data_IF_784599545855
#
_entry.id   IF_784599545855
#
_cell.length_a   1.000
_cell.length_b   1.000
_cell.length_c   1.000
_cell.angle_alpha   90.00
_cell.angle_beta   90.00
_cell.angle_gamma   90.00
#
_symmetry.space_group_name_H-M   'P 1'
#
loop_
_entity.id
_entity.type
_entity.pdbx_description
1 polymer ?
#
# COMPACT_ATOMS: atom_id res chain seq x y z
N UNK A 1 15.91 -14.70 14.05
CA UNK A 1 15.71 -14.46 12.88
C UNK A 1 14.44 -13.13 13.42
N UNK A 2 13.89 -12.69 13.14
CA UNK A 2 13.28 -11.19 13.80
C UNK A 2 14.88 -10.29 13.99
N UNK A 3 15.61 -10.47 14.84
CA UNK A 3 16.51 -10.02 15.24
C UNK A 3 17.80 -9.34 14.12
N UNK A 4 17.98 -10.46 13.47
CA UNK A 4 18.67 -10.34 12.06
C UNK A 4 18.48 -9.70 11.31
N UNK A 5 16.81 -10.05 10.90
CA UNK A 5 16.19 -9.28 10.16
C UNK A 5 16.26 -7.50 10.34
N UNK A 6 15.29 -7.42 11.85
CA UNK A 6 15.80 -5.64 12.32
C UNK A 6 16.73 -5.05 12.03
N UNK A 7 18.37 -5.73 12.51
CA UNK A 7 19.43 -5.65 12.05
C UNK A 7 20.04 -5.07 10.66
N UNK A 8 19.54 -6.15 9.69
CA UNK A 8 19.38 -5.88 8.62
C UNK A 8 18.69 -4.66 8.03
N UNK A 9 17.22 -4.13 8.38
CA UNK A 9 16.42 -3.34 7.48
C UNK A 9 16.80 -1.97 8.86
N UNK A 10 17.25 -1.78 9.61
CA UNK A 10 16.94 -0.75 10.95
C UNK A 10 18.54 -0.12 11.20
N UNK A 11 19.35 -1.61 11.06
CA UNK A 11 20.77 -0.76 11.61
C UNK A 11 21.76 -0.60 10.11
N UNK A 12 21.90 -1.69 8.96
CA UNK A 12 22.34 -1.76 8.10
C UNK A 12 22.47 -0.59 6.82
N UNK A 13 20.79 -0.37 6.78
CA UNK A 13 20.03 -0.01 5.79
C UNK A 13 20.17 1.67 5.72
N UNK A 14 21.08 2.70 5.03
CA UNK A 14 21.21 4.08 5.23
C UNK A 14 20.41 4.87 3.97
N UNK A 15 19.81 3.91 3.18
CA UNK A 15 19.23 3.98 2.31
C UNK A 15 17.45 3.95 2.53
N UNK A 16 17.27 5.24 2.83
CA UNK A 16 15.82 5.66 4.02
C UNK A 16 14.32 4.90 3.07
N UNK A 17 14.45 4.05 1.78
CA UNK A 17 13.32 3.81 0.93
C UNK A 17 12.79 2.47 1.38
N UNK A 18 13.08 1.96 2.32
CA UNK A 18 12.94 0.68 3.09
C UNK A 18 11.76 0.50 3.51
N UNK A 19 11.06 1.09 4.52
CA UNK A 19 10.32 0.88 5.10
C UNK A 19 8.77 -0.05 4.72
N UNK A 20 8.99 0.49 3.68
CA UNK A 20 7.93 -0.33 2.38
C UNK A 20 8.05 -1.33 2.12
N UNK A 21 9.21 -2.06 1.77
CA UNK A 21 9.93 -3.34 1.70
C UNK A 21 9.51 -3.83 2.94
N UNK A 22 9.96 -3.24 3.95
CA UNK A 22 9.85 -4.51 5.42
C UNK A 22 8.58 -4.19 5.58
N UNK A 23 7.44 -3.53 5.11
CA UNK A 23 5.81 -3.84 5.50
C UNK A 23 5.34 -4.49 4.47
N UNK A 24 5.93 -4.44 2.96
CA UNK A 24 5.38 -5.48 2.10
C UNK A 24 6.28 -6.79 2.66
N UNK A 25 7.10 -6.79 3.02
CA UNK A 25 7.72 -8.12 3.39
C UNK A 25 6.62 -8.90 4.86
N UNK A 26 6.34 -7.26 5.83
CA UNK A 26 5.98 -8.68 6.73
C UNK A 26 4.36 -8.47 6.60
N UNK A 27 3.72 -7.82 6.00
CA UNK A 27 1.94 -7.70 5.47
C UNK A 27 1.77 -8.50 4.26
N UNK A 28 2.58 -8.12 3.29
CA UNK A 28 2.08 -9.03 2.00
C UNK A 28 1.24 -7.72 1.35
N UNK A 29 1.02 -6.74 1.72
CA UNK A 29 -0.42 -6.04 1.30
C UNK A 29 0.18 -4.16 0.99
N UNK A 30 1.71 -3.83 1.08
CA UNK A 30 2.25 -2.97 0.82
C UNK A 30 2.10 -2.77 -0.53
N UNK A 31 1.43 -2.23 -1.37
CA UNK A 31 2.09 -1.55 -2.90
C UNK A 31 3.08 -0.49 -3.06
N UNK A 32 3.43 -0.59 -4.31
CA UNK A 32 4.66 0.31 -4.46
C UNK A 32 4.22 1.51 -4.67
N UNK A 33 5.23 2.44 -4.17
CA UNK A 33 5.10 4.06 -4.27
C UNK A 33 5.37 4.31 -5.07
N UNK A 34 5.78 3.89 -6.66
CA UNK A 34 5.97 4.64 -7.90
C UNK A 34 4.68 5.62 -8.23
N UNK A 35 5.04 6.70 -9.00
CA UNK A 35 4.06 7.55 -9.10
C UNK A 35 2.60 7.59 -9.55
N UNK A 36 2.05 6.65 -10.26
CA UNK A 36 0.81 6.22 -10.74
C UNK A 36 0.14 5.09 -9.92
N UNK A 37 0.79 4.62 -8.98
CA UNK A 37 0.29 4.10 -7.22
C UNK A 37 0.04 5.18 -6.59
N UNK A 38 0.70 6.10 -6.30
CA UNK A 38 0.19 7.07 -5.42
C UNK A 38 -0.68 8.51 -5.93
N UNK A 39 -1.00 8.29 -7.14
CA UNK A 39 -1.35 9.01 -7.87
C UNK A 39 -3.05 8.31 -7.59
N UNK A 40 -2.80 6.87 -7.80
CA UNK A 40 -4.12 5.75 -7.60
C UNK A 40 -4.30 6.27 -6.63
N UNK A 41 -3.72 6.22 -5.02
CA UNK A 41 -4.27 6.17 -3.77
C UNK A 41 -4.54 7.49 -3.20
N UNK A 42 -4.05 8.91 -4.14
CA UNK A 42 -4.86 9.61 -3.69
C UNK A 42 -6.09 9.93 -4.17
N UNK A 43 -6.16 9.33 -5.39
CA UNK A 43 -7.67 9.22 -5.92
C UNK A 43 -8.84 8.36 -5.55
N UNK A 44 -8.43 7.30 -4.76
CA UNK A 44 -9.23 6.41 -3.86
C UNK A 44 -9.34 7.06 -2.26
N UNK A 45 -9.03 8.16 -1.94
CA UNK A 45 -9.33 9.08 -0.77
C UNK A 45 -8.15 8.86 0.46
N UNK A 46 -7.04 8.34 -0.27
CA UNK A 46 -5.75 8.05 1.02
C UNK A 46 -4.70 9.51 0.46
N UNK A 47 -5.09 10.93 0.69
CA UNK A 47 -4.57 11.96 0.43
C UNK A 47 -3.25 12.33 0.85
N UNK A 48 -2.41 12.58 0.54
CA UNK A 48 -1.26 13.39 0.59
C UNK A 48 0.15 12.24 0.34
N UNK A 49 0.01 11.50 -0.63
CA UNK A 49 0.96 10.71 -1.27
C UNK A 49 2.19 11.69 -2.11
N UNK A 50 1.70 12.91 -2.12
CA UNK A 50 3.03 13.73 -2.68
C UNK A 50 4.43 14.03 -2.84
N UNK A 51 5.00 13.29 -1.54
CA UNK A 51 6.21 12.88 -1.13
C UNK A 51 7.58 12.37 -2.01
N UNK A 52 8.42 13.04 -2.71
CA UNK A 52 9.01 12.50 -3.60
C UNK A 52 9.65 11.05 -3.19
N UNK A 53 10.34 11.42 -1.82
CA UNK A 53 10.68 10.03 -1.55
C UNK A 53 9.95 9.80 0.10
N UNK A 54 9.50 8.65 0.21
CA UNK A 54 9.39 8.51 1.52
C UNK A 54 10.36 7.65 2.67
N UNK A 55 10.91 8.23 3.32
CA UNK A 55 12.03 7.62 4.68
C UNK A 55 11.45 7.48 5.37
N UNK A 56 11.87 6.27 5.87
CA UNK A 56 12.08 6.05 7.79
C UNK A 56 12.10 7.19 7.90
N UNK A 57 11.00 6.81 8.81
CA UNK A 57 10.48 8.46 9.72
C UNK A 57 11.87 8.23 11.05
N UNK A 58 12.43 9.54 11.63
CA UNK A 58 13.18 9.63 12.82
C UNK A 58 11.72 9.65 13.82
N UNK A 59 10.53 9.80 13.33
CA UNK A 59 9.59 10.02 14.73
C UNK A 59 8.60 9.23 14.35
N UNK A 60 8.23 8.06 14.56
CA UNK A 60 7.19 6.33 14.48
C UNK A 60 6.20 7.70 15.02
N UNK A 61 5.70 8.61 15.51
CA UNK A 61 5.02 9.39 15.81
C UNK A 61 4.10 10.20 14.73
N UNK A 62 5.73 10.89 14.14
CA UNK A 62 5.02 12.07 12.66
C UNK A 62 3.69 11.26 11.84
N UNK A 63 3.52 11.96 11.20
CA UNK A 63 2.08 12.11 10.18
C UNK A 63 2.29 10.74 8.90
N UNK A 64 3.60 11.22 8.59
CA UNK A 64 4.29 10.03 7.37
C UNK A 64 4.53 8.97 7.88
N UNK A 65 4.70 8.62 8.73
CA UNK A 65 5.12 7.86 9.39
C UNK A 65 4.15 6.42 9.67
N UNK A 66 3.18 7.40 10.40
CA UNK A 66 1.89 6.40 10.63
C UNK A 66 0.63 6.38 9.15
N UNK A 67 0.94 7.13 8.22
CA UNK A 67 0.42 7.19 7.39
C UNK A 67 1.23 5.87 6.62
N UNK A 68 2.46 5.18 6.63
CA UNK A 68 3.03 4.18 5.48
C UNK A 68 2.76 3.20 6.63
N UNK A 69 3.02 3.27 7.65
CA UNK A 69 2.57 1.98 8.41
C UNK A 69 1.17 1.68 8.95
N UNK A 70 0.04 1.88 8.48
CA UNK A 70 -1.17 1.94 8.73
C UNK A 70 -1.97 1.37 7.45
N UNK A 71 -1.25 1.79 5.86
CA UNK A 71 -1.62 1.40 4.81
C UNK A 71 -2.25 0.15 4.80
N UNK A 72 -0.92 -0.85 4.84
CA UNK A 72 -0.99 -2.32 4.85
C UNK A 72 -1.78 -2.71 5.37
N UNK A 73 -2.77 -1.88 6.28
CA UNK A 73 -3.40 -2.97 7.46
C UNK A 73 -4.97 -2.51 6.79
N UNK A 74 -5.15 -1.50 6.30
CA UNK A 74 -6.24 -1.13 5.49
C UNK A 74 -6.26 -1.80 4.25
N UNK A 75 -5.32 -2.07 3.43
CA UNK A 75 -5.51 -2.78 2.61
C UNK A 75 -5.79 -4.53 2.52
N UNK A 76 -5.15 -4.90 3.86
CA UNK A 76 -5.22 -6.51 4.28
C UNK A 76 -6.71 -6.18 4.44
N UNK A 77 -7.49 -5.31 5.50
CA UNK A 77 -8.84 -4.91 5.91
C UNK A 77 -9.66 -5.39 4.63
N UNK A 78 -9.38 -4.32 3.43
CA UNK A 78 -10.41 -4.62 2.23
C UNK A 78 -10.20 -5.77 1.69
N UNK A 79 -9.05 -6.25 1.51
CA UNK A 79 -8.89 -7.88 0.82
C UNK A 79 -9.63 -8.79 1.82
N UNK A 80 -9.35 -8.85 2.97
CA UNK A 80 -10.73 -9.61 3.40
C UNK A 80 -11.97 -9.80 3.39
N UNK A 81 -12.46 -8.60 3.32
CA UNK A 81 -13.86 -8.24 3.29
C UNK A 81 -14.38 -8.15 1.85
N UNK A 82 -13.40 -7.90 0.62
CA UNK A 82 -13.55 -8.06 -0.71
C UNK A 82 -12.86 -9.56 -1.15
N UNK A 83 -12.55 -10.74 -0.52
CA UNK A 83 -11.84 -11.20 -0.72
C UNK A 83 -11.94 -12.45 -1.61
N UNK A 84 -13.81 -12.72 -2.30
CA UNK A 84 -14.13 -13.43 -2.63
C UNK A 84 -14.08 -13.04 -4.24
N UNK A 85 -14.90 -11.45 -4.00
CA UNK A 85 -15.07 -10.89 -5.11
C UNK A 85 -13.55 -10.47 -6.30
N UNK A 86 -12.81 -10.31 -5.31
CA UNK A 86 -11.26 -10.11 -5.91
C UNK A 86 -10.71 -11.62 -6.11
N UNK A 87 -10.66 -12.24 -6.26
CA UNK A 87 -9.72 -13.56 -6.25
C UNK A 87 -10.59 -14.01 -7.29
N UNK A 88 -12.06 -14.33 -7.69
CA UNK A 88 -13.20 -14.55 -8.63
C UNK A 88 -13.24 -13.71 -9.60
N UNK A 89 -12.65 -12.14 -9.71
CA UNK A 89 -12.62 -11.72 -11.10
C UNK A 89 -10.81 -11.85 -11.73
N UNK A 90 -9.85 -11.61 -10.70
CA UNK A 90 -8.55 -12.38 -10.59
C UNK A 90 -8.74 -13.60 -11.55
N UNK A 91 -9.32 -14.76 -11.08
CA UNK A 91 -9.15 -15.79 -11.78
C UNK A 91 -9.69 -16.34 -12.90
N UNK A 92 -10.58 -15.31 -13.74
CA UNK A 92 -10.84 -15.08 -15.13
C UNK A 92 -10.02 -13.94 -15.83
N UNK A 93 -9.86 -13.06 -15.41
CA UNK A 93 -8.27 -12.15 -15.98
C UNK A 93 -7.53 -13.43 -16.61
N UNK A 94 -6.33 -12.12 -17.27
CA UNK A 94 -5.34 -13.37 -17.76
C UNK A 94 -4.11 -13.42 -16.76
N UNK A 95 -4.26 -12.45 -16.15
CA UNK A 95 -3.15 -13.23 -14.77
C UNK A 95 -3.89 -13.68 -13.19
N UNK A 96 -4.24 -14.76 -13.35
CA UNK A 96 -4.81 -15.76 -12.22
C UNK A 96 -3.70 -15.76 -11.22
N UNK A 97 -2.24 -15.55 -11.38
CA UNK A 97 -1.70 -15.88 -10.25
C UNK A 97 -1.57 -14.73 -9.15
N UNK A 98 -2.33 -13.62 -10.03
CA UNK A 98 -2.48 -12.37 -8.33
C UNK A 98 -3.24 -13.18 -7.51
N UNK A 99 -3.99 -13.95 -7.75
CA UNK A 99 -4.81 -14.20 -6.24
C UNK A 99 -4.19 -14.82 -5.36
N UNK A 100 -3.04 -14.76 -5.36
CA UNK A 100 -1.62 -15.16 -4.65
C UNK A 100 -0.93 -14.20 -3.79
N UNK A 101 -0.83 -13.16 -4.57
CA UNK A 101 -0.44 -11.76 -4.03
C UNK A 101 -1.06 -10.58 -3.92
N UNK A 102 -1.83 -10.16 -2.73
CA UNK A 102 -2.71 -9.47 -2.54
C UNK A 102 -2.31 -7.74 -2.81
N UNK A 103 -0.50 -7.55 -2.24
CA UNK A 103 -0.32 -6.65 -2.48
C UNK A 103 -0.04 -6.01 -4.00
N UNK A 104 0.50 -7.20 -4.79
CA UNK A 104 0.38 -7.01 -6.09
C UNK A 104 -0.94 -6.65 -6.71
N UNK A 105 -1.82 -7.44 -6.18
CA UNK A 105 -3.45 -7.04 -6.96
C UNK A 105 -3.45 -5.33 -6.88
N UNK A 106 -3.58 -4.82 -5.24
CA UNK A 106 -3.65 -3.56 -5.24
C UNK A 106 -2.50 -2.60 -5.67
N UNK A 107 -1.09 -2.75 -6.26
CA UNK A 107 -0.49 -1.96 -7.09
C UNK A 107 -1.11 -2.22 -8.24
N UNK A 108 -1.92 -3.00 -9.24
CA UNK A 108 -2.76 -3.01 -10.36
C UNK A 108 -4.26 -1.84 -10.22
N UNK A 109 -4.27 -2.44 -9.13
CA UNK A 109 -5.67 -1.38 -8.75
C UNK A 109 -5.72 0.26 -8.82
N UNK A 110 -4.33 0.61 -8.13
CA UNK A 110 -4.09 1.87 -8.08
C UNK A 110 -3.15 2.47 -9.04
N UNK A 111 -2.64 1.41 -9.79
CA UNK A 111 -1.85 2.04 -10.79
C UNK A 111 -2.89 2.31 -11.88
N UNK A 112 -3.64 1.54 -12.28
CA UNK A 112 -4.92 1.97 -13.36
C UNK A 112 -5.74 2.85 -12.80
N UNK A 113 -6.00 3.18 -11.86
CA UNK A 113 -6.88 4.47 -11.29
C UNK A 113 -5.79 5.50 -11.03
N UNK A 114 -4.57 5.71 -10.91
CA UNK A 114 -3.95 6.37 -10.87
C UNK A 114 -3.76 7.32 -12.55
N UNK A 115 -3.91 6.35 -13.94
CA UNK A 115 -4.06 7.10 -15.00
C UNK A 115 -4.91 8.37 -15.09
N UNK A 116 -4.63 9.45 -16.22
CA UNK A 116 -5.77 10.44 -16.77
C UNK A 116 -6.98 9.57 -17.13
N UNK A 117 -8.21 9.90 -16.23
CA UNK A 117 -9.16 9.52 -17.52
C UNK A 117 -9.92 8.05 -16.52
N UNK A 118 -8.82 7.18 -15.88
CA UNK A 118 -9.65 6.14 -15.81
C UNK A 118 -10.87 6.45 -14.60
N UNK A 119 -11.62 5.19 -14.55
CA UNK A 119 -12.75 4.90 -13.38
C UNK A 119 -12.08 5.16 -12.19
N UNK A 120 -12.58 5.68 -11.20
CA UNK A 120 -12.34 5.32 -9.87
C UNK A 120 -12.85 3.68 -9.90
N UNK A 121 -11.70 3.30 -9.12
CA UNK A 121 -12.35 1.58 -9.02
C UNK A 121 -12.05 1.18 -7.66
N UNK A 122 -11.22 2.09 -6.68
CA UNK A 122 -11.52 2.12 -5.45
C UNK A 122 -11.71 3.42 -4.72
N UNK A 123 -12.44 3.53 -3.24
CA UNK A 123 -12.36 4.64 -2.78
C UNK A 123 -12.43 3.70 -1.28
N UNK A 124 -11.83 4.60 -0.41
CA UNK A 124 -11.84 4.70 1.13
C UNK A 124 -13.17 5.44 2.01
N UNK A 125 -13.81 4.85 1.79
CA UNK A 125 -15.14 5.85 2.74
C UNK A 125 -14.88 5.44 4.50
N UNK A 126 -15.35 7.16 5.02
CA UNK A 126 -15.70 7.92 4.31
C UNK A 126 -14.62 8.72 3.47
N UNK A 127 -14.34 9.68 2.72
CA UNK A 127 -13.58 10.34 2.28
C UNK A 127 -12.73 11.78 3.08
N UNK A 128 -11.96 10.58 4.26
CA UNK A 128 -11.58 11.53 5.32
C UNK A 128 -10.13 10.68 6.05
N UNK A 129 -9.52 11.59 5.70
CA UNK A 129 -8.58 11.61 6.66
C UNK A 129 -8.00 10.45 6.96
N UNK A 130 -6.71 9.59 6.78
CA UNK A 130 -6.01 8.40 6.67
C UNK A 130 -6.15 8.02 8.01
N UNK A 131 -5.76 9.39 9.18
CA UNK A 131 -6.08 9.49 10.72
C UNK A 131 -7.22 9.22 11.34
N UNK A 132 -8.22 9.51 10.76
CA UNK A 132 -9.42 9.57 10.83
C UNK A 132 -10.05 7.88 10.84
N UNK A 133 -9.71 7.58 10.31
CA UNK A 133 -9.97 6.05 10.06
C UNK A 133 -9.54 5.05 11.07
N UNK A 134 -10.30 4.25 11.97
CA UNK A 134 -10.14 3.15 13.33
C UNK A 134 -9.32 2.58 13.24
#
# INVERSE_FOLDING_TARGET
>A
MLDQLSAGIFVGNTNVTYPMKTLMLLTGFMPAFDSQVRSGLDNAGFMGMNATQFLLPEDSAGANARKISRLPFYLGNCYNQYRELLKGAVARSPQPRLTRDPGRLFDVLFFMQGRKDSARLLSFEPESRWYALP
#
